data_IF_231404887541
#
_entry.id   IF_231404887541
#
_cell.length_a   1.000
_cell.length_b   1.000
_cell.length_c   1.000
_cell.angle_alpha   90.00
_cell.angle_beta   90.00
_cell.angle_gamma   90.00
#
_symmetry.space_group_name_H-M   'P 1'
#
loop_
_entity.id
_entity.type
_entity.pdbx_description
1 polymer ?
#
# COMPACT_ATOMS: atom_id res chain seq x y z
N UNK A 1 -90.69 23.97 -77.07
CA UNK A 1 -90.35 23.46 -78.31
C UNK A 1 -90.24 24.02 -79.28
N UNK A 2 -88.70 23.31 -79.56
CA UNK A 2 -88.17 23.01 -80.37
C UNK A 2 -87.47 23.67 -81.19
N UNK A 3 -86.30 23.63 -82.21
CA UNK A 3 -85.56 21.97 -82.75
C UNK A 3 -84.32 22.74 -83.46
N UNK A 4 -83.13 22.09 -83.40
CA UNK A 4 -82.09 21.58 -84.27
C UNK A 4 -81.38 22.73 -85.17
N UNK A 5 -80.16 22.58 -85.57
CA UNK A 5 -78.97 21.75 -85.53
C UNK A 5 -77.55 22.23 -86.23
N UNK A 6 -76.37 21.20 -86.12
CA UNK A 6 -75.25 21.52 -86.66
C UNK A 6 -74.65 21.79 -87.95
N UNK A 7 -73.74 22.43 -88.35
CA UNK A 7 -72.58 21.51 -88.84
C UNK A 7 -70.98 22.31 -88.89
N UNK A 8 -70.06 21.73 -89.26
CA UNK A 8 -68.70 22.24 -89.33
C UNK A 8 -67.44 22.61 -89.96
N UNK A 9 -65.96 22.64 -89.86
CA UNK A 9 -65.34 22.34 -90.87
C UNK A 9 -64.73 23.51 -91.81
N UNK A 10 -63.58 23.86 -91.84
CA UNK A 10 -61.90 23.25 -91.87
C UNK A 10 -60.91 24.48 -91.33
N UNK A 11 -59.83 24.48 -91.68
CA UNK A 11 -58.63 25.26 -90.90
C UNK A 11 -57.74 25.51 -91.93
N UNK A 12 -56.77 26.89 -92.09
CA UNK A 12 -55.26 25.67 -92.67
C UNK A 12 -53.74 25.89 -91.75
N UNK A 13 -53.25 25.92 -91.68
CA UNK A 13 -51.60 24.76 -91.05
C UNK A 13 -51.03 26.28 -90.57
N UNK A 14 -49.39 26.05 -89.42
CA UNK A 14 -48.83 26.40 -89.27
C UNK A 14 -47.34 25.62 -89.79
N UNK A 15 -46.70 26.49 -90.29
CA UNK A 15 -45.28 25.67 -90.48
C UNK A 15 -44.21 25.99 -89.29
N UNK A 16 -43.54 24.78 -88.90
CA UNK A 16 -42.46 25.07 -87.32
C UNK A 16 -40.94 24.85 -88.09
N UNK A 17 -40.20 25.95 -87.22
CA UNK A 17 -39.19 25.89 -87.49
C UNK A 17 -38.07 25.00 -86.02
N UNK A 18 -37.58 23.91 -86.23
CA UNK A 18 -36.66 23.65 -85.15
C UNK A 18 -35.77 24.71 -84.42
N UNK A 19 -35.50 24.77 -83.08
CA UNK A 19 -34.73 25.61 -82.88
C UNK A 19 -33.72 24.17 -81.91
N UNK A 20 -32.44 24.64 -82.12
CA UNK A 20 -31.52 23.69 -81.04
C UNK A 20 -31.43 24.16 -79.99
N UNK A 21 -31.90 22.92 -78.57
CA UNK A 21 -31.00 22.76 -77.13
C UNK A 21 -30.14 22.52 -77.00
N UNK A 22 -29.08 24.05 -76.37
CA UNK A 22 -27.94 23.61 -76.11
C UNK A 22 -27.97 22.62 -74.74
N UNK A 23 -27.64 21.93 -74.59
CA UNK A 23 -27.65 20.88 -72.99
C UNK A 23 -26.05 21.44 -72.35
N UNK A 24 -26.60 22.40 -71.58
CA UNK A 24 -25.80 23.03 -70.46
C UNK A 24 -25.74 21.78 -69.68
N UNK A 25 -24.56 21.33 -69.21
CA UNK A 25 -23.35 20.07 -68.33
C UNK A 25 -23.71 20.97 -66.52
N UNK A 26 -24.49 20.56 -66.08
CA UNK A 26 -24.58 21.19 -64.22
C UNK A 26 -23.20 20.15 -63.97
N UNK A 27 -21.92 20.72 -64.10
CA UNK A 27 -21.24 19.85 -62.84
C UNK A 27 -21.16 20.72 -61.35
N UNK A 28 -21.31 19.51 -60.50
CA UNK A 28 -20.75 19.35 -59.52
C UNK A 28 -20.74 21.07 -58.46
N UNK A 29 -21.88 21.30 -57.71
CA UNK A 29 -21.69 22.16 -56.55
C UNK A 29 -21.35 21.93 -55.47
N UNK A 30 -21.44 20.50 -55.41
CA UNK A 30 -21.53 19.15 -53.85
C UNK A 30 -20.48 19.12 -53.48
N UNK A 31 -19.14 19.04 -54.48
CA UNK A 31 -18.05 18.20 -54.02
C UNK A 31 -17.35 19.19 -53.43
N UNK A 32 -17.20 20.59 -53.14
CA UNK A 32 -16.37 21.49 -52.43
C UNK A 32 -16.99 21.40 -51.01
N UNK A 33 -18.65 21.09 -50.61
CA UNK A 33 -18.97 21.18 -49.27
C UNK A 33 -18.52 20.23 -49.15
N UNK A 34 -18.66 18.93 -49.47
CA UNK A 34 -17.91 17.57 -48.94
C UNK A 34 -16.91 17.84 -48.69
N UNK A 35 -15.76 18.18 -49.74
CA UNK A 35 -14.26 18.35 -49.07
C UNK A 35 -14.13 19.58 -48.11
N UNK A 36 -14.78 20.86 -47.92
CA UNK A 36 -14.79 21.70 -46.81
C UNK A 36 -15.39 21.13 -45.23
N UNK A 37 -16.02 20.28 -45.30
CA UNK A 37 -16.71 19.18 -44.21
C UNK A 37 -15.72 18.45 -43.57
N UNK A 38 -14.61 17.82 -45.11
CA UNK A 38 -14.02 17.19 -44.41
C UNK A 38 -12.99 17.06 -43.70
N UNK A 39 -12.32 18.35 -44.21
CA UNK A 39 -10.99 19.54 -43.49
C UNK A 39 -11.28 19.66 -42.04
N UNK A 40 -12.60 20.18 -41.92
CA UNK A 40 -13.43 20.90 -40.63
C UNK A 40 -13.45 19.64 -39.90
N UNK A 41 -13.66 18.52 -40.05
CA UNK A 41 -13.58 17.02 -39.08
C UNK A 41 -12.31 16.57 -39.25
N UNK A 42 -11.55 16.58 -39.93
CA UNK A 42 -9.69 16.39 -40.28
C UNK A 42 -9.07 16.82 -38.80
N UNK A 43 -9.15 18.77 -39.05
CA UNK A 43 -8.66 19.68 -38.27
C UNK A 43 -9.53 19.42 -37.09
N UNK A 44 -10.58 18.92 -36.53
CA UNK A 44 -11.01 19.11 -35.16
C UNK A 44 -10.10 17.93 -34.55
N UNK A 45 -10.59 16.33 -35.25
CA UNK A 45 -9.45 15.80 -34.43
C UNK A 45 -7.88 15.77 -34.33
N UNK A 46 -7.65 16.60 -35.62
CA UNK A 46 -5.83 16.87 -35.18
C UNK A 46 -5.89 17.49 -34.10
N UNK A 47 -6.54 18.78 -34.00
CA UNK A 47 -6.85 19.01 -32.39
C UNK A 47 -6.47 18.46 -31.65
N UNK A 48 -7.71 17.88 -31.55
CA UNK A 48 -8.11 16.52 -30.34
C UNK A 48 -6.97 15.46 -29.99
N UNK A 49 -6.42 15.32 -31.32
CA UNK A 49 -4.78 14.60 -30.99
C UNK A 49 -3.96 15.76 -30.32
N UNK A 50 -3.81 16.38 -30.49
CA UNK A 50 -2.95 17.22 -30.24
C UNK A 50 -3.09 18.05 -28.50
N UNK A 51 -4.38 17.80 -28.58
CA UNK A 51 -4.54 18.03 -26.86
C UNK A 51 -4.16 16.63 -26.13
N UNK A 52 -4.86 15.37 -26.73
CA UNK A 52 -4.39 14.29 -26.31
C UNK A 52 -2.91 14.19 -25.58
N UNK A 53 -2.17 14.57 -26.85
CA UNK A 53 -0.14 14.20 -26.75
C UNK A 53 0.35 15.81 -26.04
N UNK A 54 -0.31 16.52 -25.68
CA UNK A 54 -0.07 17.53 -24.95
C UNK A 54 -0.54 17.04 -23.41
N UNK A 55 -1.97 16.61 -23.55
CA UNK A 55 -2.39 16.53 -22.48
C UNK A 55 -1.62 15.12 -21.14
N UNK A 56 -1.00 13.93 -21.87
CA UNK A 56 -0.12 13.29 -21.37
C UNK A 56 1.72 13.86 -20.82
N UNK A 57 1.78 14.53 -21.76
CA UNK A 57 3.15 15.40 -21.75
C UNK A 57 3.13 16.04 -20.70
N UNK A 58 1.68 17.22 -20.57
CA UNK A 58 1.55 17.59 -19.16
C UNK A 58 1.43 17.40 -18.01
N UNK A 59 0.49 15.75 -17.86
CA UNK A 59 0.35 15.21 -16.74
C UNK A 59 2.10 14.84 -16.02
N UNK A 60 2.39 13.75 -17.52
CA UNK A 60 4.44 14.11 -16.94
C UNK A 60 4.92 14.47 -16.58
N UNK A 61 4.39 16.10 -16.51
CA UNK A 61 5.73 17.03 -16.25
C UNK A 61 5.24 18.15 -14.93
N UNK A 62 3.88 16.88 -14.45
CA UNK A 62 2.92 17.41 -13.26
C UNK A 62 2.92 16.77 -12.59
N UNK A 63 3.05 15.17 -12.74
CA UNK A 63 2.99 14.57 -12.11
C UNK A 63 4.09 14.15 -11.08
N UNK A 64 3.91 14.58 -10.00
CA UNK A 64 5.28 13.67 -8.91
C UNK A 64 5.31 12.63 -8.99
N UNK A 65 6.49 11.81 -9.61
CA UNK A 65 7.13 10.83 -9.12
C UNK A 65 6.01 10.16 -7.35
N UNK A 66 5.56 9.05 -7.89
CA UNK A 66 5.49 8.60 -6.56
C UNK A 66 5.78 8.69 -5.43
N UNK A 67 6.22 9.43 -4.05
CA UNK A 67 7.12 9.66 -3.11
C UNK A 67 7.94 8.14 -3.10
N UNK A 68 9.37 8.51 -3.51
CA UNK A 68 10.17 7.16 -3.82
C UNK A 68 10.73 7.19 -2.27
N UNK A 69 10.11 6.63 -1.06
CA UNK A 69 10.75 6.65 -0.26
C UNK A 69 12.00 6.02 -0.25
N UNK A 70 13.09 6.88 -0.19
CA UNK A 70 14.28 6.72 -0.27
C UNK A 70 14.67 6.24 0.96
N UNK A 71 15.90 5.08 1.11
CA UNK A 71 16.11 3.81 2.30
C UNK A 71 16.67 5.03 3.13
N UNK A 72 17.32 6.60 2.70
CA UNK A 72 17.74 6.81 3.77
C UNK A 72 17.20 7.76 4.57
N UNK A 73 15.83 8.33 4.55
CA UNK A 73 14.60 8.85 4.86
C UNK A 73 14.02 8.79 6.35
N UNK A 74 14.38 7.79 7.21
CA UNK A 74 13.99 7.46 8.40
C UNK A 74 14.29 7.70 9.58
N UNK A 75 13.46 8.39 10.16
CA UNK A 75 13.89 9.34 11.69
C UNK A 75 13.39 7.88 12.72
N UNK A 76 14.61 7.79 13.44
CA UNK A 76 14.40 6.90 14.62
C UNK A 76 13.35 7.12 15.27
N UNK A 77 11.94 6.62 15.95
CA UNK A 77 10.95 6.99 16.37
C UNK A 77 11.32 7.16 17.77
N UNK A 78 10.80 8.02 18.91
CA UNK A 78 11.04 8.14 20.21
C UNK A 78 10.95 6.98 21.16
N UNK A 79 10.05 6.10 20.41
CA UNK A 79 10.39 4.64 21.44
C UNK A 79 10.85 3.52 20.61
N UNK A 80 12.17 3.88 19.75
CA UNK A 80 12.68 2.64 19.41
C UNK A 80 13.83 2.08 20.33
N UNK A 81 13.58 0.51 20.63
CA UNK A 81 13.75 -0.16 21.88
C UNK A 81 15.43 0.30 22.45
N UNK A 82 15.23 0.59 23.74
CA UNK A 82 17.02 0.48 24.21
C UNK A 82 17.62 -0.18 23.82
N UNK A 83 17.69 -2.03 23.67
CA UNK A 83 18.41 -2.91 23.47
C UNK A 83 18.87 -3.16 22.28
N UNK A 84 17.93 -2.09 21.43
CA UNK A 84 18.19 -1.82 20.38
C UNK A 84 19.49 -0.67 19.73
N UNK A 85 19.56 0.13 20.76
CA UNK A 85 20.15 0.55 20.32
C UNK A 85 21.77 0.70 19.91
N UNK A 86 21.97 -0.12 20.36
CA UNK A 86 23.87 -0.52 19.86
C UNK A 86 23.88 -1.20 18.51
N UNK A 87 22.50 -1.24 17.67
CA UNK A 87 22.38 -2.17 16.68
C UNK A 87 22.31 -0.78 15.68
N UNK A 88 22.06 -0.11 16.12
CA UNK A 88 21.26 1.13 15.17
C UNK A 88 22.17 1.60 13.87
N UNK A 89 23.29 1.90 14.33
CA UNK A 89 24.37 2.39 13.42
C UNK A 89 24.74 1.25 12.57
N UNK A 90 24.18 0.01 12.71
CA UNK A 90 25.04 -1.57 11.75
C UNK A 90 23.27 -1.40 10.72
N UNK A 91 22.02 -1.56 11.24
CA UNK A 91 21.30 -1.71 10.12
C UNK A 91 20.96 -0.46 9.56
N UNK A 92 21.33 0.93 9.92
CA UNK A 92 21.40 1.98 8.87
C UNK A 92 22.64 1.80 7.91
N UNK A 93 23.30 1.27 8.34
CA UNK A 93 24.79 1.06 7.34
C UNK A 93 24.36 0.02 6.10
N UNK A 94 23.89 -1.59 6.76
CA UNK A 94 23.39 -2.46 5.83
C UNK A 94 21.99 -1.64 5.22
N UNK A 95 20.93 -1.00 5.82
CA UNK A 95 20.32 -0.83 4.84
C UNK A 95 20.30 0.35 3.63
N UNK A 96 21.46 1.33 4.19
CA UNK A 96 22.19 1.98 3.17
C UNK A 96 22.57 1.23 1.91
N UNK A 97 23.57 0.48 2.45
CA UNK A 97 24.38 -0.31 1.60
C UNK A 97 23.66 -1.29 0.66
N UNK A 98 22.59 -2.04 0.97
CA UNK A 98 21.60 -2.82 0.71
C UNK A 98 20.14 -1.91 -0.17
N UNK A 99 20.01 -0.79 -0.26
CA UNK A 99 18.91 -0.27 -0.45
C UNK A 99 17.56 -0.74 0.27
N UNK A 100 17.63 -1.08 1.53
CA UNK A 100 16.82 -1.90 2.61
C UNK A 100 16.09 -0.85 3.98
N UNK A 101 15.11 -0.77 3.65
CA UNK A 101 14.69 0.38 4.43
C UNK A 101 15.50 -0.50 6.14
N UNK A 102 15.97 0.41 6.69
CA UNK A 102 16.91 -0.33 8.02
C UNK A 102 15.97 -0.04 9.10
N UNK A 103 14.37 0.24 9.14
CA UNK A 103 13.41 -0.09 10.65
C UNK A 103 13.35 -2.19 10.04
N UNK A 104 13.26 -2.58 8.90
CA UNK A 104 13.10 -3.49 8.55
C UNK A 104 14.03 -4.58 9.06
N UNK A 105 15.00 -4.09 8.73
CA UNK A 105 16.01 -5.15 9.48
C UNK A 105 16.10 -5.26 11.13
N UNK A 106 15.95 -4.18 11.59
CA UNK A 106 15.72 -3.64 13.31
C UNK A 106 14.31 -4.71 13.53
N UNK A 107 13.28 -4.82 13.08
CA UNK A 107 12.07 -5.55 13.25
C UNK A 107 12.70 -7.18 12.83
N UNK A 108 13.26 -7.56 11.93
CA UNK A 108 13.29 -8.51 11.30
C UNK A 108 14.23 -9.15 13.23
N UNK A 109 15.00 -8.49 13.25
CA UNK A 109 16.02 -9.09 14.51
C UNK A 109 15.60 -8.92 15.49
N UNK A 110 13.74 -7.59 16.01
CA UNK A 110 13.31 -7.86 17.21
C UNK A 110 12.67 -9.40 16.98
N UNK A 111 11.76 -9.86 16.08
CA UNK A 111 11.09 -10.85 15.88
C UNK A 111 11.79 -11.93 16.17
N UNK A 112 13.22 -12.47 15.36
CA UNK A 112 14.06 -13.50 15.57
C UNK A 112 14.70 -14.00 17.18
N UNK A 113 15.15 -12.34 17.24
CA UNK A 113 16.03 -13.00 18.65
C UNK A 113 15.95 -12.67 20.02
N UNK A 114 15.09 -11.28 19.60
CA UNK A 114 14.85 -9.96 20.45
C UNK A 114 16.21 -8.96 20.48
N UNK A 115 16.47 -9.07 19.51
CA UNK A 115 18.02 -8.04 19.61
C UNK A 115 19.09 -8.88 20.09
N UNK A 116 19.21 -10.39 19.64
CA UNK A 116 20.04 -11.24 20.40
C UNK A 116 20.19 -11.72 21.11
N UNK A 117 18.78 -11.52 22.84
CA UNK A 117 18.92 -11.76 23.55
C UNK A 117 18.07 -13.46 24.05
N UNK A 118 17.93 -13.98 22.84
CA UNK A 118 17.15 -15.45 22.36
C UNK A 118 18.23 -16.27 21.24
N UNK A 119 19.39 -16.89 21.22
CA UNK A 119 19.99 -17.00 20.15
C UNK A 119 20.16 -18.49 20.01
N UNK A 120 19.10 -19.07 20.62
CA UNK A 120 18.81 -20.89 20.60
C UNK A 120 18.94 -21.09 18.72
N UNK A 121 19.11 -22.59 18.55
CA UNK A 121 19.19 -22.35 17.74
C UNK A 121 17.54 -23.70 17.19
N UNK A 122 16.43 -23.26 16.28
CA UNK A 122 14.86 -22.87 16.15
C UNK A 122 14.79 -24.52 15.87
N UNK A 123 13.53 -25.26 16.40
CA UNK A 123 13.35 -26.29 15.91
C UNK A 123 13.52 -26.63 14.33
N UNK A 124 14.21 -26.03 13.26
CA UNK A 124 14.04 -26.48 12.46
C UNK A 124 15.33 -26.03 11.73
N UNK A 125 16.55 -25.99 12.62
CA UNK A 125 17.71 -25.69 12.44
C UNK A 125 18.45 -24.30 12.32
N UNK A 126 17.49 -22.97 12.26
CA UNK A 126 17.61 -22.18 12.12
C UNK A 126 18.51 -21.34 13.15
N UNK A 127 19.49 -20.41 12.96
CA UNK A 127 20.37 -19.95 14.26
C UNK A 127 21.22 -18.46 13.70
N UNK A 128 21.98 -17.71 14.68
CA UNK A 128 22.22 -16.76 14.43
C UNK A 128 21.55 -15.34 15.21
N UNK A 129 21.94 -14.17 15.08
CA UNK A 129 21.64 -13.11 15.47
C UNK A 129 20.25 -12.70 14.41
N UNK A 130 20.38 -13.00 13.04
CA UNK A 130 18.73 -13.29 12.22
C UNK A 130 18.27 -14.35 11.95
N UNK A 131 18.62 -15.69 12.45
CA UNK A 131 18.24 -17.07 12.52
C UNK A 131 17.90 -17.28 11.14
N UNK A 132 18.82 -17.60 10.22
CA UNK A 132 19.25 -18.02 9.19
C UNK A 132 19.00 -19.99 8.96
N UNK A 133 18.83 -20.51 8.08
CA UNK A 133 18.96 -22.02 8.08
C UNK A 133 20.64 -21.68 6.85
N UNK A 134 20.92 -22.76 7.38
CA UNK A 134 22.54 -22.97 6.92
C UNK A 134 22.70 -23.03 5.14
N UNK A 135 21.89 -23.64 4.59
CA UNK A 135 21.82 -23.63 3.10
C UNK A 135 21.32 -22.33 2.32
N UNK A 136 20.68 -21.65 3.31
CA UNK A 136 20.23 -19.85 3.05
C UNK A 136 21.91 -19.33 3.11
N UNK A 137 22.29 -19.44 4.54
CA UNK A 137 23.86 -18.59 4.58
C UNK A 137 25.12 -18.85 3.70
N UNK A 138 24.89 -20.33 3.53
CA UNK A 138 26.54 -21.01 2.97
C UNK A 138 25.56 -21.16 1.44
N UNK A 139 24.52 -21.38 1.04
CA UNK A 139 24.19 -21.36 -0.54
C UNK A 139 23.66 -22.69 -0.61
N UNK A 140 22.65 -22.57 -1.60
CA UNK A 140 21.82 -23.98 -2.07
C UNK A 140 22.04 -25.01 -3.12
N UNK A 141 23.12 -24.62 -3.58
CA UNK A 141 24.00 -25.39 -4.75
C UNK A 141 24.95 -26.81 -3.61
N UNK A 142 25.31 -26.27 -2.57
CA UNK A 142 26.12 -27.26 -1.87
C UNK A 142 25.22 -28.64 -1.79
N UNK A 143 25.98 -29.49 -1.82
CA UNK A 143 25.31 -30.77 -2.45
C UNK A 143 25.03 -31.78 -1.08
N UNK A 144 25.28 -31.33 0.14
CA UNK A 144 24.88 -31.93 1.58
C UNK A 144 23.24 -30.76 2.04
N UNK A 145 23.02 -31.56 3.22
CA UNK A 145 22.28 -31.32 3.97
C UNK A 145 20.49 -31.43 3.81
N UNK A 146 19.46 -30.89 4.70
CA UNK A 146 18.27 -31.53 4.93
C UNK A 146 17.34 -30.95 4.01
N UNK A 147 16.13 -31.35 2.97
CA UNK A 147 15.13 -30.35 2.67
C UNK A 147 14.76 -29.18 3.08
N UNK A 148 15.34 -28.69 4.45
CA UNK A 148 14.77 -27.64 5.62
C UNK A 148 16.03 -27.05 5.02
N UNK A 149 17.27 -27.45 4.83
CA UNK A 149 18.34 -26.31 4.40
C UNK A 149 19.00 -26.36 5.49
N UNK A 150 18.96 -27.48 6.68
CA UNK A 150 20.08 -27.51 8.00
C UNK A 150 21.62 -28.58 7.14
N UNK A 151 22.55 -28.45 7.74
CA UNK A 151 24.12 -28.88 7.24
C UNK A 151 24.46 -29.63 8.09
N UNK A 152 25.26 -30.83 8.31
CA UNK A 152 26.37 -31.62 9.30
C UNK A 152 27.19 -30.36 10.06
N UNK A 153 27.47 -30.78 11.37
CA UNK A 153 27.92 -29.89 12.09
C UNK A 153 29.71 -29.55 11.40
N UNK A 154 30.25 -30.14 11.19
CA UNK A 154 31.89 -30.21 10.67
C UNK A 154 31.28 -29.63 9.50
N UNK A 155 30.35 -29.03 8.58
CA UNK A 155 30.48 -28.14 7.58
C UNK A 155 30.91 -26.47 8.35
N UNK A 156 31.58 -26.42 7.53
CA UNK A 156 32.40 -24.69 7.61
C UNK A 156 31.34 -23.86 7.01
N UNK A 157 30.22 -23.50 7.30
CA UNK A 157 29.60 -22.12 6.75
C UNK A 157 29.85 -20.69 6.89
N UNK A 158 31.49 -20.55 7.74
CA UNK A 158 31.74 -19.20 7.83
C UNK A 158 32.82 -19.11 6.50
N UNK A 159 32.79 -19.47 6.46
CA UNK A 159 34.13 -19.54 4.89
C UNK A 159 33.70 -18.64 3.85
N UNK A 160 34.16 -17.12 4.01
CA UNK A 160 33.49 -16.11 2.64
C UNK A 160 33.72 -16.83 1.24
N UNK A 161 34.63 -17.61 1.06
CA UNK A 161 34.66 -17.86 -0.42
C UNK A 161 34.09 -19.01 -0.87
N UNK A 162 33.38 -19.85 0.02
CA UNK A 162 32.41 -21.03 -0.09
C UNK A 162 31.65 -20.82 0.02
N UNK A 163 31.20 -19.49 0.44
CA UNK A 163 29.65 -18.47 0.33
C UNK A 163 29.46 -18.63 -0.85
N UNK A 164 30.66 -17.76 -1.64
CA UNK A 164 30.59 -16.96 -2.71
C UNK A 164 30.16 -18.19 -3.77
N UNK A 165 31.02 -19.19 -3.42
CA UNK A 165 30.88 -20.59 -4.58
C UNK A 165 29.56 -21.12 -4.68
N UNK A 166 29.16 -20.81 -3.58
CA UNK A 166 27.46 -21.77 -3.26
C UNK A 166 26.71 -20.67 -3.41
N UNK A 167 26.75 -19.77 -3.53
CA UNK A 167 25.30 -18.55 -3.60
C UNK A 167 24.70 -18.33 -2.63
N UNK A 168 25.81 -18.40 -1.14
CA UNK A 168 24.92 -18.22 -0.42
C UNK A 168 24.41 -16.42 0.03
N UNK A 169 24.19 -16.40 1.17
CA UNK A 169 23.73 -14.76 1.82
C UNK A 169 24.87 -14.01 2.78
N UNK A 170 25.57 -15.56 3.15
CA UNK A 170 26.22 -14.87 4.24
C UNK A 170 27.19 -13.87 3.90
N UNK A 171 27.24 -13.28 4.47
CA UNK A 171 28.94 -11.89 4.39
C UNK A 171 29.81 -11.72 5.66
N UNK A 172 30.84 -11.82 5.16
CA UNK A 172 32.02 -10.70 6.20
C UNK A 172 31.73 -9.25 5.97
N UNK A 173 30.70 -8.89 6.89
CA UNK A 173 30.61 -7.11 6.89
C UNK A 173 31.14 -6.33 7.45
N UNK A 174 32.47 -6.81 8.71
CA UNK A 174 33.04 -6.23 9.51
C UNK A 174 34.88 -6.40 9.00
N UNK A 175 34.92 -7.26 8.27
CA UNK A 175 36.38 -7.73 7.56
C UNK A 175 36.87 -8.59 7.94
N UNK A 176 36.86 -9.48 9.30
CA UNK A 176 37.24 -10.57 10.58
C UNK A 176 38.18 -11.85 9.29
N UNK A 177 37.61 -12.07 8.55
CA UNK A 177 37.95 -13.30 7.83
C UNK A 177 36.91 -14.43 8.00
N UNK A 178 35.73 -13.90 8.65
CA UNK A 178 34.56 -14.73 8.64
C UNK A 178 33.04 -14.34 8.57
N UNK A 179 32.46 -15.17 7.97
CA UNK A 179 30.75 -14.86 8.11
C UNK A 179 29.86 -15.36 8.66
N UNK A 180 30.23 -15.00 9.96
CA UNK A 180 29.58 -15.74 11.18
C UNK A 180 28.23 -14.88 11.82
N UNK A 181 27.06 -16.35 11.48
CA UNK A 181 25.88 -15.88 11.71
C UNK A 181 25.02 -15.44 13.19
N UNK A 182 26.35 -15.81 14.47
CA UNK A 182 26.41 -15.19 15.41
C UNK A 182 27.28 -13.45 15.57
N UNK A 183 27.38 -12.97 14.83
CA UNK A 183 28.18 -11.56 14.47
C UNK A 183 27.01 -11.42 14.12
N UNK A 184 26.74 -10.04 15.07
CA UNK A 184 25.24 -9.05 14.49
C UNK A 184 25.64 -8.13 13.27
N UNK A 185 26.76 -7.56 13.08
CA UNK A 185 27.13 -7.09 12.03
C UNK A 185 27.12 -8.06 10.63
N UNK A 186 27.60 -9.49 10.66
CA UNK A 186 27.61 -10.42 9.59
C UNK A 186 26.15 -10.78 8.70
N UNK A 187 25.16 -10.90 10.33
CA UNK A 187 23.76 -11.36 10.27
C UNK A 187 23.23 -10.12 9.93
N UNK A 188 23.29 -9.08 10.09
CA UNK A 188 22.48 -8.00 9.72
C UNK A 188 22.51 -7.65 8.34
N UNK A 189 24.04 -7.78 7.78
CA UNK A 189 24.53 -7.34 6.51
C UNK A 189 23.37 -8.57 5.71
N UNK A 190 24.22 -9.81 5.85
CA UNK A 190 23.72 -10.81 5.18
C UNK A 190 21.66 -10.61 4.77
N UNK A 191 21.19 -10.26 6.31
CA UNK A 191 19.36 -10.00 5.96
C UNK A 191 19.20 -9.18 5.10
N UNK A 192 20.15 -7.95 5.17
CA UNK A 192 20.02 -6.83 4.18
C UNK A 192 20.49 -7.24 2.36
N UNK A 193 21.09 -8.23 2.52
CA UNK A 193 21.65 -8.56 0.77
C UNK A 193 20.37 -9.83 0.59
N UNK A 194 20.10 -10.61 1.56
CA UNK A 194 18.64 -11.36 1.49
C UNK A 194 17.48 -10.88 0.99
N UNK A 195 17.06 -9.82 1.75
CA UNK A 195 15.81 -9.04 0.90
C UNK A 195 16.18 -8.50 -0.04
N UNK A 196 17.35 -7.50 0.09
CA UNK A 196 17.43 -6.96 -1.56
C UNK A 196 17.19 -7.91 -2.73
N UNK A 197 18.22 -8.89 -2.94
CA UNK A 197 17.76 -9.63 -3.90
C UNK A 197 16.66 -10.14 -3.84
N UNK A 198 15.76 -10.32 -3.04
CA UNK A 198 14.38 -10.51 -3.02
C UNK A 198 13.26 -9.54 -3.60
N UNK A 199 13.70 -8.29 -3.58
CA UNK A 199 12.85 -7.16 -3.53
C UNK A 199 13.12 -6.49 -5.29
N UNK A 200 11.71 -6.76 -6.06
CA UNK A 200 11.95 -6.18 -7.12
C UNK A 200 11.81 -4.45 -6.83
N UNK A 201 12.34 -3.38 -8.14
CA UNK A 201 11.73 -1.88 -7.93
C UNK A 201 10.52 -1.86 -8.31
N UNK A 202 9.97 -1.02 -6.29
CA UNK A 202 8.99 -0.39 -6.61
C UNK A 202 7.91 -1.50 -5.95
N UNK A 203 8.36 -2.52 -5.55
CA UNK A 203 7.25 -3.36 -4.98
C UNK A 203 7.22 -2.94 -3.31
N UNK A 204 5.85 -3.06 -2.78
CA UNK A 204 6.08 -3.65 -1.52
C UNK A 204 6.64 -4.45 -0.65
N UNK A 205 7.76 -4.22 -0.08
CA UNK A 205 7.84 -4.98 1.40
C UNK A 205 7.41 -5.98 1.44
N UNK A 206 6.70 -5.49 2.00
CA UNK A 206 5.46 -6.10 3.03
C UNK A 206 4.19 -7.29 2.08
N UNK A 207 4.21 -7.12 0.47
CA UNK A 207 2.71 -7.65 0.59
C UNK A 207 3.72 -9.56 0.03
N UNK A 208 2.35 -10.15 0.23
CA UNK A 208 2.69 -11.53 -0.04
C UNK A 208 3.18 -12.00 -1.30
N UNK A 209 4.30 -12.94 -1.50
CA UNK A 209 5.42 -13.18 -2.20
C UNK A 209 6.77 -11.85 -2.73
N UNK A 210 6.53 -10.83 -1.41
CA UNK A 210 7.52 -9.75 -1.75
C UNK A 210 8.56 -10.07 -0.83
N UNK A 211 9.48 -9.56 -0.35
CA UNK A 211 11.00 -9.95 -0.07
C UNK A 211 11.05 -10.08 1.47
N UNK A 212 9.85 -9.86 2.30
CA UNK A 212 10.00 -9.82 3.85
C UNK A 212 9.12 -11.23 3.72
N UNK A 213 8.26 -11.71 3.02
CA UNK A 213 7.29 -12.90 3.10
C UNK A 213 8.32 -14.06 2.16
N UNK A 214 9.42 -13.88 1.31
CA UNK A 214 10.39 -15.09 0.94
C UNK A 214 11.49 -14.95 2.10
N UNK A 215 11.53 -14.12 3.05
CA UNK A 215 11.92 -14.60 4.58
C UNK A 215 11.89 -15.46 5.31
N UNK A 216 10.34 -15.89 5.38
CA UNK A 216 9.55 -16.59 6.46
C UNK A 216 8.46 -17.35 5.87
N UNK A 217 7.92 -17.47 4.95
CA UNK A 217 6.42 -17.47 3.81
C UNK A 217 5.47 -17.70 4.97
N UNK A 218 4.94 -16.84 6.07
CA UNK A 218 4.07 -16.74 6.79
C UNK A 218 3.64 -15.10 6.84
N UNK A 219 2.75 -15.03 5.96
CA UNK A 219 2.22 -13.52 5.91
C UNK A 219 1.44 -13.26 7.40
N UNK A 220 0.46 -13.75 7.58
CA UNK A 220 0.16 -13.09 8.84
C UNK A 220 0.99 -13.43 10.13
N UNK A 221 1.54 -14.32 10.62
CA UNK A 221 2.09 -14.24 11.57
C UNK A 221 3.54 -13.66 11.53
N UNK A 222 3.84 -13.29 10.60
CA UNK A 222 5.48 -12.96 10.45
C UNK A 222 5.52 -11.56 9.74
N UNK A 223 5.18 -11.31 8.00
CA UNK A 223 5.40 -10.37 7.36
C UNK A 223 4.42 -9.17 8.41
N UNK A 224 2.92 -9.08 8.79
CA UNK A 224 2.78 -8.06 9.04
C UNK A 224 3.23 -7.92 10.54
N UNK A 225 3.85 -8.88 11.50
CA UNK A 225 4.66 -8.14 12.88
C UNK A 225 6.05 -7.48 12.27
N UNK A 226 6.30 -8.39 10.93
CA UNK A 226 7.93 -6.75 10.53
C UNK A 226 7.37 -5.76 9.93
N UNK A 227 6.14 -5.41 9.59
CA UNK A 227 5.53 -4.34 9.23
C UNK A 227 5.21 -3.76 10.72
N UNK A 228 5.01 -3.96 11.31
CA UNK A 228 4.09 -3.47 12.39
C UNK A 228 5.57 -2.88 13.33
N UNK A 229 6.62 -3.39 13.47
CA UNK A 229 7.89 -3.36 14.40
C UNK A 229 8.68 -2.36 13.08
N UNK A 230 8.71 -2.66 12.27
CA UNK A 230 8.94 -1.30 11.22
C UNK A 230 9.04 -0.07 11.25
N UNK A 231 7.38 -0.09 10.87
CA UNK A 231 6.52 1.53 11.33
C UNK A 231 6.52 1.75 13.10
N UNK A 232 7.15 1.00 13.76
CA UNK A 232 7.07 1.26 14.90
C UNK A 232 8.46 1.73 15.18
N UNK A 233 9.48 1.75 14.83
CA UNK A 233 10.80 1.79 15.04
C UNK A 233 11.69 2.98 13.91
N UNK A 234 10.91 3.40 13.46
CA UNK A 234 11.19 4.63 12.43
C UNK A 234 9.70 4.87 11.81
N UNK A 235 10.12 6.56 11.54
CA UNK A 235 8.76 7.21 10.61
C UNK A 235 9.75 7.84 9.23
N UNK A 236 9.05 7.59 8.30
CA UNK A 236 9.10 8.46 7.34
C UNK A 236 9.26 9.86 7.57
N UNK A 237 10.62 10.63 7.15
CA UNK A 237 10.66 12.33 7.41
C UNK A 237 9.53 12.35 6.46
N UNK A 238 8.25 12.76 7.05
CA UNK A 238 7.85 13.80 6.45
C UNK A 238 7.77 15.07 6.50
N UNK A 239 8.72 15.90 5.43
CA UNK A 239 9.04 17.03 6.04
C UNK A 239 8.12 17.84 6.90
N UNK A 240 8.79 18.30 8.25
CA UNK A 240 7.94 18.93 9.30
C UNK A 240 8.11 20.23 8.99
N UNK A 241 6.81 20.54 8.48
CA UNK A 241 6.01 22.12 8.47
C UNK A 241 4.60 22.22 9.11
N UNK A 242 4.66 22.45 10.24
CA UNK A 242 3.26 23.21 10.86
C UNK A 242 2.28 22.47 11.31
N UNK A 243 2.46 22.07 12.82
CA UNK A 243 1.05 21.94 13.49
C UNK A 243 0.00 20.91 13.45
N UNK A 244 0.46 19.75 12.93
CA UNK A 244 -0.41 18.55 13.15
C UNK A 244 -0.19 17.47 14.27
N UNK A 245 0.62 17.51 14.97
CA UNK A 245 1.02 17.06 16.09
C UNK A 245 -0.14 16.61 16.86
N UNK A 246 -0.69 15.17 17.24
CA UNK A 246 -1.86 15.11 18.47
C UNK A 246 -1.32 15.28 20.36
N UNK A 247 -2.04 15.24 20.41
CA UNK A 247 -1.91 15.90 22.19
C UNK A 247 -1.92 14.68 22.89
N UNK A 248 -2.05 13.36 22.32
CA UNK A 248 -1.76 11.90 23.44
C UNK A 248 -2.99 12.37 24.06
N UNK A 249 -3.88 12.78 23.76
CA UNK A 249 -5.53 13.10 24.45
C UNK A 249 -6.53 12.22 23.59
N UNK A 250 -6.88 11.36 23.69
CA UNK A 250 -7.71 10.49 22.40
C UNK A 250 -9.38 10.86 22.94
N UNK A 251 -10.03 11.21 21.36
CA UNK A 251 -11.47 11.55 21.57
C UNK A 251 -11.90 10.22 21.17
N UNK A 252 -13.02 10.01 22.25
CA UNK A 252 -13.82 8.58 21.78
C UNK A 252 -14.47 8.86 20.11
N UNK A 253 -13.99 7.70 18.76
CA UNK A 253 -14.21 7.79 17.68
C UNK A 253 -15.41 7.57 17.02
N UNK A 254 -16.02 6.94 17.52
CA UNK A 254 -17.63 6.98 16.97
C UNK A 254 -18.68 7.53 18.53
N UNK A 255 -19.14 8.74 18.48
CA UNK A 255 -20.18 9.24 19.36
C UNK A 255 -21.23 8.33 19.35
N UNK A 256 -21.12 8.37 20.61
CA UNK A 256 -22.67 7.18 20.63
C UNK A 256 -22.42 5.83 20.89
N UNK A 257 -21.22 5.14 20.15
CA UNK A 257 -20.77 4.16 20.14
C UNK A 257 -20.22 3.06 21.61
N UNK A 258 -20.69 2.43 21.49
CA UNK A 258 -20.71 1.27 22.68
C UNK A 258 -19.26 -0.16 22.49
N UNK A 259 -18.90 -0.06 22.96
CA UNK A 259 -17.64 -1.48 23.16
C UNK A 259 -18.53 -3.07 23.15
N UNK A 260 -18.57 -3.12 21.67
CA UNK A 260 -19.07 -4.51 21.62
C UNK A 260 -18.08 -5.69 21.88
N UNK A 261 -17.15 -5.47 21.53
CA UNK A 261 -15.51 -6.35 22.13
C UNK A 261 -14.96 -5.88 22.18
N UNK A 262 -14.25 -6.39 23.10
CA UNK A 262 -12.62 -5.72 24.00
C UNK A 262 -11.57 -5.75 23.36
N UNK A 263 -10.43 -5.33 23.81
CA UNK A 263 -9.01 -5.85 23.08
C UNK A 263 -8.60 -6.86 24.22
N UNK A 264 -8.12 -8.04 23.58
CA UNK A 264 -7.27 -9.13 24.34
C UNK A 264 -7.69 -9.99 23.39
N UNK A 265 -6.44 -11.45 24.41
CA UNK A 265 -7.06 -12.72 23.58
C UNK A 265 -8.57 -13.32 24.04
N UNK A 266 -9.14 -13.89 22.93
CA UNK A 266 -10.11 -14.63 22.28
C UNK A 266 -10.45 -16.13 22.17
N UNK A 267 -11.11 -16.45 22.77
CA UNK A 267 -11.38 -18.03 22.13
C UNK A 267 -12.05 -18.06 20.95
N UNK A 268 -11.88 -18.67 19.62
CA UNK A 268 -11.87 -19.32 18.45
C UNK A 268 -12.94 -20.44 18.67
N UNK A 269 -14.07 -20.42 18.61
CA UNK A 269 -14.94 -21.87 18.84
C UNK A 269 -14.88 -23.00 17.45
N UNK A 270 -14.45 -22.07 16.80
CA UNK A 270 -14.35 -23.26 15.34
C UNK A 270 -13.20 -24.00 15.25
N UNK A 271 -11.77 -22.61 15.74
CA UNK A 271 -10.66 -23.08 15.53
C UNK A 271 -9.95 -23.88 16.73
N UNK A 272 -10.89 -23.52 17.92
CA UNK A 272 -10.25 -24.25 19.40
C UNK A 272 -8.77 -23.30 19.73
N UNK A 273 -8.16 -22.07 19.41
CA UNK A 273 -7.20 -21.68 19.40
C UNK A 273 -7.90 -19.82 20.04
N UNK A 274 -6.52 -19.73 21.26
CA UNK A 274 -6.87 -18.19 21.23
C UNK A 274 -6.14 -16.96 20.50
N UNK A 275 -6.84 -16.39 19.70
CA UNK A 275 -6.26 -15.26 18.75
C UNK A 275 -6.69 -13.97 19.60
N UNK A 276 -5.34 -13.01 19.67
CA UNK A 276 -5.49 -11.55 20.02
C UNK A 276 -6.01 -10.94 19.42
N UNK A 277 -7.21 -10.02 19.80
CA UNK A 277 -7.52 -8.61 19.25
C UNK A 277 -6.92 -7.78 19.53
N UNK A 278 -6.20 -7.22 18.82
CA UNK A 278 -5.39 -5.79 18.61
C UNK A 278 -6.26 -4.74 18.22
N UNK A 279 -7.62 -4.61 18.73
CA UNK A 279 -8.30 -2.98 18.95
C UNK A 279 -9.38 -3.31 19.81
N UNK A 280 -9.98 -2.56 19.87
CA UNK A 280 -11.60 -2.75 20.28
C UNK A 280 -12.66 -2.86 19.57
N UNK A 281 -13.60 -2.89 19.42
CA UNK A 281 -14.82 -2.84 18.45
C UNK A 281 -15.97 -2.44 18.92
N UNK A 282 -16.37 -1.15 18.71
CA UNK A 282 -17.27 -0.20 18.64
C UNK A 282 -18.50 0.04 18.07
N UNK A 283 -19.61 -0.82 18.53
CA UNK A 283 -20.77 -1.20 17.79
C UNK A 283 -21.45 0.00 17.92
N UNK A 284 -22.04 0.74 16.28
CA UNK A 284 -22.76 1.79 15.98
C UNK A 284 -23.69 1.18 14.77
N UNK A 285 -24.63 2.07 14.48
CA UNK A 285 -25.60 2.10 13.47
C UNK A 285 -24.76 2.19 11.94
N UNK A 286 -24.76 1.47 11.01
CA UNK A 286 -24.10 1.66 9.53
C UNK A 286 -24.48 3.21 9.26
N UNK A 287 -23.38 3.56 8.45
CA UNK A 287 -23.04 5.27 7.96
C UNK A 287 -23.33 6.31 9.84
N UNK A 288 -23.31 5.78 10.50
CA UNK A 288 -22.92 6.58 11.96
C UNK A 288 -21.56 7.29 11.45
N UNK A 289 -21.08 8.51 12.07
CA UNK A 289 -19.61 9.43 11.77
C UNK A 289 -18.51 8.48 12.67
N UNK A 290 -17.78 8.62 12.13
CA UNK A 290 -16.05 8.23 12.60
C UNK A 290 -15.55 9.19 12.41
N UNK A 291 -14.75 9.98 13.98
CA UNK A 291 -13.92 10.64 13.72
C UNK A 291 -12.91 10.57 14.32
N UNK A 292 -11.39 11.48 13.66
CA UNK A 292 -9.96 11.65 14.23
C UNK A 292 -9.82 11.53 15.63
N UNK A 293 -9.49 10.51 16.39
CA UNK A 293 -9.05 10.57 17.76
C UNK A 293 -8.13 11.60 18.48
N UNK A 294 -7.61 12.05 17.48
CA UNK A 294 -6.61 12.80 17.65
C UNK A 294 -6.36 13.38 16.08
N UNK A 295 -5.31 14.74 16.70
CA UNK A 295 -4.55 15.40 14.95
C UNK A 295 -3.73 14.63 14.97
N UNK A 296 -3.18 14.61 13.82
CA UNK A 296 -2.29 14.06 12.90
C UNK A 296 -1.96 13.76 11.26
N UNK A 297 -1.56 12.80 10.89
CA UNK A 297 -1.57 13.00 9.41
C UNK A 297 -2.12 11.03 8.96
N UNK A 298 -3.02 11.31 8.22
CA UNK A 298 -3.01 9.67 7.40
C UNK A 298 -2.04 9.67 6.86
N UNK A 299 -1.72 8.34 7.77
CA UNK A 299 -0.66 7.64 6.66
C UNK A 299 -0.92 6.25 6.16
N UNK A 300 -2.06 5.77 5.91
CA UNK A 300 -2.71 4.88 5.46
C UNK A 300 -4.07 5.67 5.33
N UNK A 301 -4.85 4.72 3.96
CA UNK A 301 -5.94 5.00 3.11
C UNK A 301 -6.19 4.09 2.30
N UNK A 302 -6.72 2.92 2.66
CA UNK A 302 -6.63 1.56 1.54
C UNK A 302 -7.69 0.16 2.11
N UNK A 303 -7.96 -0.44 1.02
CA UNK A 303 -8.31 -1.28 1.57
C UNK A 303 -7.13 -2.31 2.07
N UNK A 304 -7.19 -3.28 3.00
CA UNK A 304 -6.54 -4.21 3.51
C UNK A 304 -7.42 -5.65 4.15
N UNK A 305 -6.58 -6.91 3.77
CA UNK A 305 -7.57 -8.16 3.62
C UNK A 305 -7.92 -8.10 5.15
N UNK A 306 -8.98 -8.95 6.06
CA UNK A 306 -9.34 -8.98 7.41
C UNK A 306 -10.04 -7.49 7.33
N UNK A 307 -9.35 -6.42 7.27
CA UNK A 307 -9.55 -5.05 7.83
C UNK A 307 -10.64 -4.71 7.22
N UNK A 308 -11.02 -4.63 5.77
CA UNK A 308 -12.25 -3.74 4.64
C UNK A 308 -11.45 -2.51 4.24
N UNK A 309 -11.92 -1.31 4.20
CA UNK A 309 -11.13 -0.56 4.41
C UNK A 309 -10.50 0.42 5.55
N UNK A 310 -9.49 0.47 5.52
CA UNK A 310 -8.88 0.91 6.66
C UNK A 310 -8.03 2.19 6.95
N UNK A 311 -8.10 3.07 7.78
CA UNK A 311 -7.29 4.53 7.98
C UNK A 311 -6.12 3.91 8.50
N UNK A 312 -4.66 4.73 9.31
CA UNK A 312 -4.45 4.85 9.85
C UNK A 312 -3.54 6.27 10.20
N UNK A 313 -4.05 7.08 11.36
CA UNK A 313 -3.55 8.75 11.81
C UNK A 313 -1.92 8.33 12.00
N UNK A 314 -0.93 8.45 11.99
CA UNK A 314 0.34 9.29 12.90
C UNK A 314 -0.20 10.80 13.28
N UNK A 315 -0.10 10.67 14.82
CA UNK A 315 -0.07 11.74 15.54
C UNK A 315 1.29 12.41 15.74
N UNK A 316 2.15 12.31 15.37
CA UNK A 316 3.75 12.98 15.33
C UNK A 316 3.79 12.89 16.83
N UNK A 317 3.66 11.94 18.16
CA UNK A 317 3.86 12.51 19.03
C UNK A 317 4.30 10.81 20.13
N UNK A 318 4.71 9.75 18.68
CA UNK A 318 4.64 8.19 19.33
C UNK A 318 3.21 7.76 19.03
N UNK A 319 2.40 7.87 18.89
CA UNK A 319 0.68 7.70 19.04
C UNK A 319 0.84 7.44 17.01
N UNK A 320 0.01 6.39 17.06
CA UNK A 320 -0.90 5.99 16.51
C UNK A 320 -2.40 5.14 16.24
N UNK A 321 -3.25 5.42 15.79
CA UNK A 321 -4.53 5.13 15.36
C UNK A 321 -5.17 4.60 14.15
N UNK A 322 -5.68 3.18 14.13
CA UNK A 322 -6.21 2.83 13.27
C UNK A 322 -7.66 2.38 13.05
N UNK A 323 -8.60 2.79 12.32
CA UNK A 323 -9.83 3.02 11.92
C UNK A 323 -10.00 1.85 11.17
N UNK A 324 -10.85 0.89 10.82
CA UNK A 324 -10.97 -0.27 9.86
C UNK A 324 -12.94 -0.90 9.56
N UNK A 325 -13.02 -1.52 8.75
CA UNK A 325 -13.93 -2.04 8.54
C UNK A 325 -15.35 -1.11 7.70
N UNK A 326 -14.91 0.09 7.48
CA UNK A 326 -15.24 0.92 6.69
C UNK A 326 -15.75 0.81 5.20
N UNK A 327 -16.19 1.05 4.46
CA UNK A 327 -16.29 0.90 2.81
C UNK A 327 -16.02 2.05 2.13
N UNK A 328 -15.09 2.38 1.14
CA UNK A 328 -14.07 3.02 0.44
C UNK A 328 -15.05 4.32 -0.06
N UNK A 329 -16.32 4.28 -0.36
CA UNK A 329 -17.53 5.24 -0.66
C UNK A 329 -17.43 6.22 0.46
N UNK A 330 -17.90 5.72 1.57
CA UNK A 330 -17.51 6.62 3.27
C UNK A 330 -16.32 6.53 3.96
N UNK A 331 -15.56 6.77 3.08
CA UNK A 331 -14.12 7.23 3.66
C UNK A 331 -13.78 9.18 3.57
N UNK A 332 -13.46 10.14 4.04
CA UNK A 332 -13.50 11.07 3.62
C UNK A 332 -12.34 11.90 3.66
N UNK A 333 -10.77 11.07 3.59
CA UNK A 333 -9.70 11.35 3.35
C UNK A 333 -8.57 10.46 2.84
N UNK A 334 -7.63 10.62 2.63
CA UNK A 334 -6.91 10.31 1.74
C UNK A 334 -5.38 10.31 2.87
N UNK A 335 -4.15 9.08 2.04
CA UNK A 335 -2.51 9.30 2.38
C UNK A 335 -2.55 10.33 2.38
N UNK A 336 -1.59 11.18 3.50
CA UNK A 336 -0.57 12.52 3.35
C UNK A 336 -1.82 13.63 4.22
N UNK A 337 -2.55 13.36 3.96
CA UNK A 337 -3.99 14.47 4.54
C UNK A 337 -3.60 14.58 5.82
N UNK A 338 -3.72 16.03 6.47
CA UNK A 338 -3.84 16.39 8.28
C UNK A 338 -4.97 16.16 8.60
N UNK A 339 -5.23 15.79 9.11
CA UNK A 339 -6.47 15.69 10.00
C UNK A 339 -6.25 16.54 11.57
N UNK A 340 -7.73 17.21 12.04
CA UNK A 340 -7.70 17.88 13.30
C UNK A 340 -8.71 16.86 14.42
N UNK A 341 -8.23 16.44 15.59
CA UNK A 341 -8.86 15.77 16.54
C UNK A 341 -10.33 16.16 16.01
N UNK A 342 -11.33 14.82 16.56
CA UNK A 342 -13.04 15.36 16.14
C UNK A 342 -13.54 15.65 14.89
N UNK A 343 -12.54 15.56 13.74
CA UNK A 343 -12.39 15.79 12.37
C UNK A 343 -13.53 14.21 11.70
N UNK A 344 -14.38 14.59 11.19
CA UNK A 344 -15.09 13.43 10.66
C UNK A 344 -14.10 12.92 10.03
N UNK A 345 -13.58 11.52 9.22
CA UNK A 345 -12.69 10.48 8.42
C UNK A 345 -13.42 9.91 7.53
N UNK A 346 -14.33 8.99 8.32
CA UNK A 346 -15.40 8.09 7.44
C UNK A 346 -16.18 7.70 7.99
N UNK A 347 -17.73 7.23 7.61
CA UNK A 347 -18.59 6.43 8.28
C UNK A 347 -18.00 4.75 8.51
N UNK A 348 -18.92 4.38 9.63
CA UNK A 348 -19.17 3.24 10.29
C UNK A 348 -19.63 2.46 9.26
N UNK A 349 -19.11 1.14 8.75
CA UNK A 349 -19.21 0.11 7.77
C UNK A 349 -19.47 -1.43 8.33
N UNK A 350 -18.82 -2.02 7.18
CA UNK A 350 -19.27 -3.71 7.87
C UNK A 350 -18.54 -4.20 6.79
N UNK A 351 -17.24 -3.86 6.26
CA UNK A 351 -16.70 -4.36 5.15
C UNK A 351 -15.43 -5.28 5.79
N UNK A 352 -14.94 -6.12 5.20
CA UNK A 352 -13.69 -6.82 6.01
C UNK A 352 -14.49 -8.31 6.06
N UNK A 353 -13.12 -8.74 7.41
CA UNK A 353 -14.08 -9.77 8.51
C UNK A 353 -14.78 -8.97 9.53
N UNK A 354 -15.93 -8.75 8.83
CA UNK A 354 -16.95 -8.29 9.90
C UNK A 354 -17.96 -8.93 9.93
N UNK A 355 -18.70 -8.94 11.77
CA UNK A 355 -20.48 -9.76 11.29
C UNK A 355 -21.39 -9.04 11.67
N UNK A 356 -21.26 -7.64 11.89
CA UNK A 356 -22.19 -6.38 11.62
C UNK A 356 -21.54 -5.22 11.86
N UNK A 357 -22.19 -3.95 11.59
CA UNK A 357 -22.28 -2.43 11.56
C UNK A 357 -20.87 -2.40 12.73
N UNK A 358 -19.47 -2.55 12.69
CA UNK A 358 -18.93 -1.62 13.81
C UNK A 358 -17.94 -1.01 13.30
N UNK A 359 -16.90 0.04 14.36
CA UNK A 359 -15.29 0.19 14.17
C UNK A 359 -14.86 -0.58 14.86
N UNK A 360 -13.87 -1.24 13.86
CA UNK A 360 -12.36 -1.68 14.80
C UNK A 360 -11.57 -0.76 15.12
N UNK A 361 -11.01 -0.29 16.41
CA UNK A 361 -10.37 0.95 16.41
C UNK A 361 -9.09 0.33 17.25
N UNK A 362 -7.88 0.38 16.90
CA UNK A 362 -6.54 0.71 17.58
C UNK A 362 -6.09 1.81 18.16
N UNK A 363 -5.11 1.36 18.98
CA UNK A 363 -4.05 2.42 19.52
C UNK A 363 -2.77 1.90 19.64
N UNK A 364 -2.21 2.01 19.03
CA UNK A 364 -0.15 2.19 18.57
C UNK A 364 0.56 3.06 19.12
N UNK A 365 1.06 2.73 20.42
CA UNK A 365 2.28 3.73 21.09
C UNK A 365 3.82 3.35 20.96
N UNK A 366 4.40 3.76 20.05
CA UNK A 366 5.77 3.48 18.98
C UNK A 366 5.75 2.07 18.54
N UNK A 367 4.08 2.16 17.94
CA UNK A 367 3.94 0.75 17.27
C UNK A 367 3.96 -0.52 17.92
N UNK A 368 3.43 -0.26 19.14
CA UNK A 368 3.19 -1.56 20.29
C UNK A 368 1.68 -1.46 20.18
N UNK A 369 0.97 -2.22 20.18
CA UNK A 369 -0.71 -2.24 20.13
C UNK A 369 -0.70 -1.86 21.66
N UNK A 370 -1.55 -1.28 21.95
CA UNK A 370 -1.89 -0.93 23.50
C UNK A 370 -3.48 -1.14 23.78
N UNK A 371 -4.31 -1.30 25.04
CA UNK A 371 -5.91 -1.64 24.69
C UNK A 371 -5.72 -0.24 24.90
N UNK A 372 -6.71 0.54 23.91
CA UNK A 372 -7.89 1.42 23.65
C UNK A 372 -8.20 1.95 24.87
N UNK A 373 -9.03 1.10 25.88
CA UNK A 373 -9.68 1.11 26.97
C UNK A 373 -9.40 2.26 27.97
N UNK A 374 -7.80 2.05 28.31
CA UNK A 374 -7.07 2.38 29.11
C UNK A 374 -6.38 3.78 28.63
N UNK A 375 -7.00 4.23 27.50
CA UNK A 375 -6.27 5.70 27.02
C UNK A 375 -7.22 6.60 26.53
N UNK A 376 -7.83 6.11 25.89
CA UNK A 376 -9.53 6.78 25.08
C UNK A 376 -10.52 7.30 26.51
N UNK A 377 -10.72 8.24 27.10
CA UNK A 377 -11.44 8.88 27.56
C UNK A 377 -13.07 8.78 27.07
N UNK A 378 -14.21 7.70 27.62
CA UNK A 378 -15.54 7.43 27.05
C UNK A 378 -16.09 9.10 28.05
N UNK A 379 -16.44 10.02 27.09
CA UNK A 379 -17.24 10.68 27.82
C UNK A 379 -18.31 10.53 27.84
N UNK A 380 -18.30 10.38 29.83
CA UNK A 380 -19.52 9.79 30.43
C UNK A 380 -20.63 10.75 30.09
N UNK A 381 -21.27 11.34 29.25
CA UNK A 381 -22.63 12.54 29.09
C UNK A 381 -23.56 11.97 28.59
N UNK A 382 -24.24 10.43 28.44
CA UNK A 382 -25.18 9.62 28.25
C UNK A 382 -25.21 8.38 29.11
N UNK A 383 -25.34 8.59 30.26
CA UNK A 383 -25.80 7.86 31.86
C UNK A 383 -26.25 8.57 32.77
N UNK A 384 -27.51 9.08 31.59
CA UNK A 384 -29.11 9.16 32.55
C UNK A 384 -30.34 9.20 31.44
#
# INVERSE_FOLDING_TARGET
>A
MEVSTKSAVRSPTFISIPRRTAKATRKSSQSWKAALLFLLIAGFFFILFIFMLFGTVLIGLFSEPPAQIDAGQWEVATGFPQAAQKYLPIYQEAGRKYGVPWPILAAIHKIETDFGRNLSVSSVGARGHMQFMDKTWLGWSFSGGTRLGDLPDHVNITDPDRIEEYGGYGVDADGDGRADPYNPVDAIHATAKYLAANHKPGDDWFKRGGAVWQYNHDYENYVLKVKQYAEAFARPVLSAAGSAAGSGQFLWPVPGGKVTSSFGYRFHPLKKVYRMHEGIDIGKELGAPILASDSGVVIESRKAEGYGWMIVIDHGNGYQTLYAHMEEKDVQVHAGQKVKKGQMIARVGSNGWSTGPHLHFEIRRNGQIINPEQVVKVHETLRK
#
